data_IF_395973239150
#
_entry.id   IF_395973239150
#
_cell.length_a   1.000
_cell.length_b   1.000
_cell.length_c   1.000
_cell.angle_alpha   90.00
_cell.angle_beta   90.00
_cell.angle_gamma   90.00
#
_symmetry.space_group_name_H-M   'P 1'
#
loop_
_entity.id
_entity.type
_entity.pdbx_description
1 polymer ?
#
# COMPACT_ATOMS: atom_id res chain seq x y z
N UNK A 1 9.72 -23.32 4.95
CA UNK A 1 9.38 -22.36 4.19
C UNK A 1 9.55 -21.24 5.32
N UNK A 2 8.69 -20.90 6.57
CA UNK A 2 8.91 -19.93 6.99
C UNK A 2 10.82 -19.05 7.28
N UNK A 3 11.23 -19.92 8.06
CA UNK A 3 12.61 -20.22 7.99
C UNK A 3 13.48 -19.46 7.28
N UNK A 4 13.07 -19.63 5.82
CA UNK A 4 14.04 -18.88 4.65
C UNK A 4 13.83 -17.33 4.67
N UNK A 5 12.75 -17.21 5.67
CA UNK A 5 11.80 -15.64 5.07
C UNK A 5 12.91 -14.81 6.36
N UNK A 6 13.65 -15.18 7.54
CA UNK A 6 14.12 -14.79 8.45
C UNK A 6 15.68 -13.65 8.10
N UNK A 7 16.35 -14.41 7.11
CA UNK A 7 17.70 -14.04 6.54
C UNK A 7 17.21 -12.82 5.39
N UNK A 8 16.45 -12.82 5.05
CA UNK A 8 16.18 -11.86 4.07
C UNK A 8 16.14 -10.45 4.36
N UNK A 9 16.67 -9.88 3.53
CA UNK A 9 17.24 -8.24 4.04
C UNK A 9 15.67 -7.84 3.84
N UNK A 10 15.20 -7.43 2.39
CA UNK A 10 14.05 -7.26 1.81
C UNK A 10 12.89 -8.04 1.63
N UNK A 11 11.68 -7.93 2.29
CA UNK A 11 10.51 -8.32 1.95
C UNK A 11 9.34 -7.60 1.76
N UNK A 12 8.59 -7.66 0.87
CA UNK A 12 7.84 -7.24 0.11
C UNK A 12 6.09 -8.68 0.43
N UNK A 13 5.57 -6.88 0.78
CA UNK A 13 4.14 -7.15 1.79
C UNK A 13 3.22 -7.39 0.82
N UNK A 14 2.67 -8.17 0.51
CA UNK A 14 1.36 -7.71 -0.41
C UNK A 14 -0.22 -7.75 0.13
N UNK A 15 -1.18 -6.72 0.21
CA UNK A 15 -1.99 -7.15 1.10
C UNK A 15 -3.52 -6.53 0.14
N UNK A 16 -4.20 -7.36 0.47
CA UNK A 16 -5.69 -7.70 -0.16
C UNK A 16 -6.46 -6.07 0.15
N UNK A 17 -7.38 -5.86 -0.63
CA UNK A 17 -8.45 -5.23 -0.39
C UNK A 17 -9.47 -6.02 1.16
N UNK A 18 -9.81 -7.32 1.27
CA UNK A 18 -10.37 -8.36 2.19
C UNK A 18 -9.74 -8.07 3.23
N UNK A 19 -8.23 -7.86 3.15
CA UNK A 19 -7.78 -8.02 4.31
C UNK A 19 -7.94 -6.80 5.36
N UNK A 20 -8.17 -5.62 4.44
CA UNK A 20 -7.98 -3.81 5.12
C UNK A 20 -9.37 -3.62 5.57
N UNK A 21 -10.45 -4.33 5.02
CA UNK A 21 -11.80 -4.03 4.92
C UNK A 21 -12.44 -4.78 5.68
N UNK A 22 -13.51 -4.46 6.22
CA UNK A 22 -14.93 -4.84 6.72
C UNK A 22 -15.65 -5.65 6.15
N UNK A 23 -15.65 -6.97 5.91
CA UNK A 23 -16.37 -7.53 4.60
C UNK A 23 -17.89 -6.90 4.74
N UNK A 24 -18.59 -6.12 6.05
CA UNK A 24 -19.83 -6.49 6.07
C UNK A 24 -20.45 -5.16 5.18
N UNK A 25 -19.28 -4.03 6.05
CA UNK A 25 -19.63 -2.48 5.27
C UNK A 25 -18.41 -1.88 4.42
N UNK A 26 -17.61 -2.92 4.04
CA UNK A 26 -16.69 -2.49 2.95
C UNK A 26 -15.42 -1.45 3.90
N UNK A 27 -15.96 -0.41 5.16
CA UNK A 27 -15.05 0.78 5.64
C UNK A 27 -13.60 -0.17 6.27
N UNK A 28 -12.57 0.38 5.99
CA UNK A 28 -11.43 0.16 6.44
C UNK A 28 -11.28 -0.38 7.76
N UNK A 29 -10.70 -1.14 8.03
CA UNK A 29 -10.56 -1.96 9.58
C UNK A 29 -9.46 -1.28 10.41
N UNK A 30 -9.23 -0.58 10.49
CA UNK A 30 -8.29 0.16 11.44
C UNK A 30 -7.91 -0.63 12.24
N UNK A 31 -8.12 -1.19 12.93
CA UNK A 31 -7.91 -2.50 13.99
C UNK A 31 -6.59 -2.89 13.52
N UNK A 32 -6.64 -3.57 12.09
CA UNK A 32 -6.33 -4.56 11.30
C UNK A 32 -4.67 -3.62 10.61
N UNK A 33 -5.08 -2.43 10.01
CA UNK A 33 -4.25 -1.97 9.17
C UNK A 33 -3.27 -1.49 10.66
N UNK A 34 -3.50 -1.00 11.79
CA UNK A 34 -3.01 -0.50 12.65
C UNK A 34 -1.87 -1.54 13.08
N UNK A 35 -2.20 -2.84 13.14
CA UNK A 35 -1.91 -4.29 13.60
C UNK A 35 -0.86 -4.79 12.53
N UNK A 36 -0.99 -4.75 11.66
CA UNK A 36 -0.09 -4.71 9.97
C UNK A 36 0.69 -3.71 10.04
N UNK A 37 0.54 -2.26 10.25
CA UNK A 37 1.79 -1.26 10.29
C UNK A 37 2.84 -1.40 10.89
N UNK A 38 2.26 -1.83 12.67
CA UNK A 38 3.31 -1.74 13.71
C UNK A 38 4.55 -2.69 13.45
N UNK A 39 3.82 -4.26 12.99
CA UNK A 39 4.57 -5.60 12.35
C UNK A 39 5.50 -4.53 11.96
N UNK A 40 5.31 -4.23 10.73
CA UNK A 40 5.75 -3.45 9.56
C UNK A 40 6.50 -2.91 10.48
N UNK A 41 6.78 -1.89 11.03
CA UNK A 41 7.47 -1.27 11.84
C UNK A 41 8.72 -1.63 12.67
N UNK A 42 8.10 -2.30 13.54
CA UNK A 42 9.01 -3.73 13.82
C UNK A 42 10.17 -4.07 13.43
N UNK A 43 9.52 -5.22 11.99
CA UNK A 43 10.56 -5.48 11.06
C UNK A 43 11.59 -4.01 10.46
N UNK A 44 11.10 -2.70 9.95
CA UNK A 44 12.17 -2.08 9.61
C UNK A 44 13.13 -1.80 10.80
N UNK A 45 12.65 -1.69 11.65
CA UNK A 45 13.18 -1.00 12.85
C UNK A 45 14.14 -2.30 13.23
N UNK A 46 14.10 -3.54 12.71
CA UNK A 46 14.98 -4.74 12.62
C UNK A 46 16.09 -4.30 11.74
N UNK A 47 16.18 -3.36 11.09
CA UNK A 47 17.24 -3.05 10.01
C UNK A 47 16.72 -4.44 8.40
N UNK A 48 15.19 -4.74 8.64
CA UNK A 48 14.44 -5.10 7.38
C UNK A 48 14.21 -3.84 6.03
N UNK A 49 14.58 -3.92 5.17
CA UNK A 49 13.77 -3.67 3.91
C UNK A 49 12.13 -3.88 3.98
N UNK A 50 11.61 -3.00 3.96
CA UNK A 50 10.00 -3.18 3.95
C UNK A 50 9.50 -2.21 2.70
N UNK A 51 8.97 -3.27 1.73
CA UNK A 51 7.91 -2.85 0.68
C UNK A 51 6.64 -3.46 0.98
N UNK A 52 5.29 -2.20 0.41
CA UNK A 52 3.94 -2.51 0.97
C UNK A 52 3.59 -2.44 -0.66
N UNK A 53 2.86 -3.74 -1.06
CA UNK A 53 2.01 -3.81 -2.28
C UNK A 53 0.11 -3.42 -1.83
N UNK A 54 -0.34 -2.59 -1.61
CA UNK A 54 -1.28 -2.36 -1.16
C UNK A 54 -2.39 -2.40 -2.39
N UNK A 55 -4.26 -3.06 -1.91
CA UNK A 55 -4.94 -3.07 -3.10
C UNK A 55 -6.08 -2.46 -2.40
N UNK A 56 -7.19 -2.19 -2.96
CA UNK A 56 -8.39 -1.59 -2.02
C UNK A 56 -8.52 -0.13 -2.45
N UNK A 57 -8.31 0.39 -3.37
CA UNK A 57 -8.39 2.32 -3.59
C UNK A 57 -9.96 2.06 -4.28
N UNK A 58 -10.44 1.22 -4.66
CA UNK A 58 -11.42 1.06 -5.85
C UNK A 58 -12.83 1.41 -4.61
N UNK A 59 -12.46 0.02 -3.56
CA UNK A 59 -13.11 0.05 -2.29
C UNK A 59 -13.61 1.04 -1.57
N UNK A 60 -12.56 1.96 -1.19
CA UNK A 60 -11.98 2.88 -0.30
C UNK A 60 -13.12 4.14 -0.93
N UNK A 61 -12.79 4.14 -2.08
CA UNK A 61 -13.44 5.55 -2.96
C UNK A 61 -14.80 5.33 -3.27
N UNK A 62 -15.43 4.19 -3.65
CA UNK A 62 -16.66 3.80 -3.79
C UNK A 62 -17.42 4.29 -2.49
N UNK A 63 -16.92 4.15 -1.83
CA UNK A 63 -17.33 4.16 0.28
C UNK A 63 -17.53 5.40 0.22
N UNK A 64 -16.21 6.39 0.22
CA UNK A 64 -15.96 7.61 0.15
C UNK A 64 -17.09 8.42 -1.01
N UNK A 65 -17.62 7.87 -1.29
CA UNK A 65 -18.41 8.63 -2.63
C UNK A 65 -19.77 8.04 -2.31
N UNK A 66 -20.13 7.17 -1.48
CA UNK A 66 -21.32 7.14 -0.79
C UNK A 66 -21.92 6.45 -2.45
N UNK A 67 -21.62 5.46 -2.70
CA UNK A 67 -21.94 4.62 -4.17
C UNK A 67 -22.14 2.69 -3.26
N UNK A 68 -24.08 2.91 -3.67
CA UNK A 68 -24.27 1.69 -3.02
C UNK A 68 -23.73 0.16 -3.65
N UNK A 69 -23.73 0.31 -4.75
CA UNK A 69 -23.60 -0.80 -6.00
C UNK A 69 -21.81 -0.72 -6.12
N UNK A 70 -21.34 -1.73 -6.34
CA UNK A 70 -20.12 -2.00 -6.98
C UNK A 70 -19.92 -1.12 -8.67
N UNK A 71 -18.97 -0.16 -9.17
CA UNK A 71 -19.17 0.67 -10.21
C UNK A 71 -19.04 -0.76 -12.02
N UNK A 72 -19.32 -0.56 -12.33
CA UNK A 72 -19.41 -1.37 -13.86
C UNK A 72 -18.83 -1.03 -14.66
N UNK A 73 -18.63 0.82 -15.01
CA UNK A 73 -17.91 1.66 -15.76
C UNK A 73 -16.84 1.86 -15.25
N UNK A 74 -16.08 2.12 -16.54
CA UNK A 74 -14.16 2.31 -16.00
C UNK A 74 -14.58 3.49 -15.85
N UNK A 75 -15.17 4.68 -16.17
CA UNK A 75 -14.60 5.99 -15.55
C UNK A 75 -15.19 6.02 -13.93
N UNK A 76 -16.13 5.65 -13.71
CA UNK A 76 -16.82 5.67 -12.67
C UNK A 76 -15.45 4.43 -11.57
N UNK A 77 -15.06 3.29 -12.32
CA UNK A 77 -13.79 2.88 -11.04
C UNK A 77 -12.66 4.04 -11.67
N UNK A 78 -11.93 4.63 -11.93
CA UNK A 78 -11.20 5.20 -11.95
C UNK A 78 -11.52 5.89 -10.92
N UNK A 79 -12.47 7.10 -11.16
CA UNK A 79 -12.72 8.41 -10.22
C UNK A 79 -12.77 8.11 -8.75
N UNK A 80 -13.34 6.56 -8.28
CA UNK A 80 -12.87 5.86 -7.32
C UNK A 80 -11.50 5.71 -6.62
N UNK A 81 -10.76 5.14 -7.57
CA UNK A 81 -9.36 4.65 -7.65
C UNK A 81 -8.85 6.28 -7.08
N UNK A 82 -9.31 7.07 -7.72
CA UNK A 82 -8.56 8.54 -7.26
C UNK A 82 -8.93 8.67 -5.95
N UNK A 83 -10.00 9.31 -5.65
CA UNK A 83 -10.71 9.74 -4.06
C UNK A 83 -9.87 8.16 -3.22
N UNK A 84 -10.12 7.26 -3.39
CA UNK A 84 -9.71 6.02 -2.75
C UNK A 84 -8.34 5.66 -2.51
N UNK A 85 -7.27 6.00 -3.28
CA UNK A 85 -6.15 6.02 -3.46
C UNK A 85 -5.54 7.07 -2.66
N UNK A 86 -6.08 8.36 -2.57
CA UNK A 86 -5.73 10.02 -1.63
C UNK A 86 -6.32 9.42 -0.06
N UNK A 87 -7.22 8.71 -0.02
CA UNK A 87 -7.62 8.38 1.63
C UNK A 87 -6.70 6.94 2.08
N UNK A 88 -6.72 6.35 1.61
CA UNK A 88 -5.99 4.93 1.74
C UNK A 88 -4.38 5.26 1.82
N UNK A 89 -3.47 6.20 1.17
CA UNK A 89 -2.27 6.98 1.81
C UNK A 89 -2.45 7.43 2.98
N UNK A 90 -3.16 8.61 2.96
CA UNK A 90 -3.35 9.44 4.39
C UNK A 90 -3.66 8.09 5.39
N UNK A 91 -4.77 7.27 5.50
CA UNK A 91 -4.34 6.66 7.16
C UNK A 91 -3.16 5.67 6.82
N UNK A 92 -2.56 5.51 5.48
CA UNK A 92 -1.03 4.48 5.81
C UNK A 92 -0.13 5.80 6.56
N UNK A 93 -0.57 6.85 6.39
CA UNK A 93 0.61 7.44 6.31
C UNK A 93 0.43 7.88 7.73
N UNK A 94 -0.52 8.42 8.20
CA UNK A 94 -0.75 8.56 9.98
C UNK A 94 -0.41 7.11 10.45
N UNK A 95 -0.86 6.23 10.65
CA UNK A 95 -0.52 4.99 11.11
C UNK A 95 1.05 4.78 11.13
N UNK A 96 1.84 5.09 10.06
CA UNK A 96 3.22 4.95 10.12
C UNK A 96 4.07 6.23 10.76
N UNK A 97 3.50 7.38 10.67
CA UNK A 97 3.67 8.12 11.86
C UNK A 97 3.83 8.21 13.39
N UNK A 98 3.03 7.47 13.54
CA UNK A 98 2.54 7.40 14.84
C UNK A 98 3.82 6.52 15.23
N UNK A 99 4.60 5.71 14.45
CA UNK A 99 6.04 5.29 14.86
C UNK A 99 7.33 5.95 14.25
N UNK A 100 6.71 7.04 13.97
CA UNK A 100 8.07 8.01 13.55
C UNK A 100 8.67 7.34 12.13
N UNK A 101 7.77 6.16 11.15
CA UNK A 101 8.01 5.87 9.57
C UNK A 101 8.01 6.77 8.94
N UNK A 102 8.13 7.08 7.71
CA UNK A 102 8.36 7.68 6.62
C UNK A 102 8.30 6.74 5.61
N UNK A 103 6.99 7.06 4.71
CA UNK A 103 6.33 6.14 3.60
C UNK A 103 6.03 7.00 2.01
N UNK A 104 6.29 6.39 1.25
CA UNK A 104 6.35 6.83 0.24
C UNK A 104 5.12 6.10 -0.75
N UNK A 105 4.43 6.87 -1.51
CA UNK A 105 3.47 6.43 -2.36
C UNK A 105 4.35 6.07 -3.76
N UNK A 106 4.22 4.91 -4.43
CA UNK A 106 4.47 4.58 -5.44
C UNK A 106 3.56 4.26 -6.69
N UNK A 107 3.10 5.10 -7.29
CA UNK A 107 2.24 4.43 -8.26
C UNK A 107 2.89 3.75 -9.47
N UNK A 108 2.44 2.22 -9.82
CA UNK A 108 2.60 1.31 -10.59
C UNK A 108 1.50 1.20 -11.53
N UNK A 109 1.75 1.32 -13.00
CA UNK A 109 0.94 0.71 -14.05
C UNK A 109 1.59 -0.24 -14.76
N UNK A 110 0.83 -1.52 -15.39
CA UNK A 110 1.65 -2.63 -16.54
C UNK A 110 2.07 -1.47 -17.31
N UNK A 111 2.30 -0.19 -17.90
CA UNK A 111 3.10 0.21 -18.69
C UNK A 111 4.81 0.79 -18.01
N UNK A 112 4.43 0.99 -17.13
CA UNK A 112 5.68 1.02 -15.62
C UNK A 112 6.09 -0.43 -15.77
N UNK A 113 6.20 -1.16 -15.80
CA UNK A 113 6.77 -2.61 -15.83
C UNK A 113 7.23 -2.78 -17.00
N UNK A 114 6.63 -2.72 -17.98
CA UNK A 114 6.61 -3.11 -19.47
C UNK A 114 7.87 -2.52 -20.39
N UNK A 115 7.86 -1.18 -19.88
CA UNK A 115 8.30 -0.20 -20.76
C UNK A 115 9.75 0.22 -19.80
N UNK A 116 10.72 0.06 -20.36
CA UNK A 116 12.08 -0.15 -19.85
C UNK A 116 12.67 1.46 -19.25
N UNK A 117 12.19 2.20 -20.15
CA UNK A 117 12.84 3.54 -19.24
C UNK A 117 12.05 3.88 -18.21
N UNK A 118 10.63 3.51 -18.27
CA UNK A 118 9.59 3.97 -16.67
C UNK A 118 10.15 2.76 -16.22
N UNK A 119 10.63 1.43 -16.25
CA UNK A 119 10.68 0.32 -15.28
C UNK A 119 11.85 0.55 -14.42
N UNK A 120 13.13 1.48 -15.39
CA UNK A 120 14.27 1.87 -15.12
C UNK A 120 14.38 2.31 -13.51
N UNK A 121 13.17 4.20 -14.25
CA UNK A 121 13.06 4.78 -13.01
C UNK A 121 12.35 4.77 -12.30
N UNK A 122 11.15 3.35 -12.16
CA UNK A 122 10.72 3.25 -10.38
C UNK A 122 11.52 2.12 -9.92
N UNK A 123 12.84 1.62 -10.64
CA UNK A 123 13.91 0.98 -9.89
C UNK A 123 15.10 1.86 -9.46
N UNK A 124 14.90 2.76 -9.61
CA UNK A 124 15.62 3.65 -9.00
C UNK A 124 15.12 4.87 -7.82
N UNK A 125 13.96 5.06 -8.02
CA UNK A 125 12.79 5.43 -6.44
C UNK A 125 12.95 3.98 -5.92
N UNK A 126 12.46 3.14 -6.01
CA UNK A 126 12.77 1.80 -4.98
C UNK A 126 14.03 1.92 -4.57
N UNK A 127 15.20 1.99 -5.11
CA UNK A 127 16.04 1.54 -4.42
C UNK A 127 16.67 3.45 -3.52
N UNK A 128 16.62 4.08 -4.12
CA UNK A 128 16.38 5.47 -3.25
C UNK A 128 15.96 5.33 -2.00
N UNK A 129 14.84 5.49 -2.18
CA UNK A 129 13.70 5.08 -1.01
C UNK A 129 13.79 4.01 0.30
N UNK A 130 14.58 2.86 -0.36
CA UNK A 130 14.71 1.91 0.68
C UNK A 130 16.14 2.75 1.40
N UNK A 131 17.34 3.32 0.05
CA UNK A 131 18.52 3.69 1.22
C UNK A 131 18.46 4.76 2.13
N UNK A 132 17.25 5.59 1.71
CA UNK A 132 16.61 6.36 2.85
C UNK A 132 16.21 5.80 4.48
N UNK A 133 15.58 4.71 4.31
CA UNK A 133 15.10 3.83 5.42
C UNK A 133 13.39 4.76 5.35
N UNK A 134 13.09 4.84 4.04
CA UNK A 134 11.64 5.21 3.89
C UNK A 134 10.79 3.91 2.98
N UNK A 135 9.72 3.44 3.70
CA UNK A 135 8.48 2.35 3.39
C UNK A 135 7.85 2.76 1.93
N UNK A 136 8.16 2.09 1.00
CA UNK A 136 7.67 2.50 -0.31
C UNK A 136 5.90 1.56 -0.10
N UNK A 137 5.13 2.31 -0.55
CA UNK A 137 3.48 2.13 -0.70
C UNK A 137 3.12 2.21 -1.95
#
# INVERSE_FOLDING_TARGET
MRDKLKDKKRIVFKVGTSTLTHAETGALDLVKMEKFVRILTDLHNQGKEVVVVSSGAIAVGRRALRLEERPKERSVKQACAAVGQSRLMMVYQKLFSEYNQNTAQVLMTKITIVNDISRHNAQNTFSELLKMGVIPI
#
